data_IF_599379656046
#
_entry.id   IF_599379656046
#
_cell.length_a   1.000
_cell.length_b   1.000
_cell.length_c   1.000
_cell.angle_alpha   90.00
_cell.angle_beta   90.00
_cell.angle_gamma   90.00
#
_symmetry.space_group_name_H-M   'P 1'
#
loop_
_entity.id
_entity.type
_entity.pdbx_description
1 polymer ?
#
# COMPACT_ATOMS: atom_id res chain seq x y z
N UNK A 1 -31.82 -1.31 -15.72
CA UNK A 1 -30.54 -1.25 -16.37
C UNK A 1 -29.29 -0.62 -15.68
N UNK A 2 -28.32 -0.84 -14.81
CA UNK A 2 -27.11 -0.47 -14.07
C UNK A 2 -25.93 -0.43 -15.25
N UNK A 3 -26.16 1.41 -15.14
CA UNK A 3 -25.55 1.61 -16.30
C UNK A 3 -23.72 2.01 -15.42
N UNK A 4 -23.44 1.00 -15.01
CA UNK A 4 -22.24 1.09 -14.26
C UNK A 4 -20.73 0.74 -14.98
N UNK A 5 -20.45 2.15 -15.55
CA UNK A 5 -19.48 2.21 -16.27
C UNK A 5 -18.12 1.90 -15.96
N UNK A 6 -17.73 1.20 -13.96
CA UNK A 6 -16.94 0.42 -13.78
C UNK A 6 -17.12 -0.85 -12.93
N UNK A 7 -16.43 -1.86 -13.40
CA UNK A 7 -16.21 -2.88 -13.38
C UNK A 7 -15.73 -3.79 -12.32
N UNK A 8 -14.51 -3.23 -12.77
CA UNK A 8 -13.00 -3.78 -11.61
C UNK A 8 -12.46 -2.53 -10.54
N UNK A 9 -11.97 -3.30 -9.64
CA UNK A 9 -11.09 -2.79 -8.42
C UNK A 9 -9.38 -2.77 -8.81
N UNK A 10 -8.77 -2.08 -9.49
CA UNK A 10 -7.22 -2.14 -9.57
C UNK A 10 -6.42 -1.52 -8.02
N UNK A 11 -6.11 -2.79 -7.13
CA UNK A 11 -5.11 -2.96 -6.15
C UNK A 11 -3.81 -2.53 -6.29
N UNK A 12 -3.08 -1.11 -6.10
CA UNK A 12 -1.46 -1.41 -5.66
C UNK A 12 -0.88 -0.80 -4.57
N UNK A 13 0.21 -1.76 -4.54
CA UNK A 13 1.03 -1.84 -3.56
C UNK A 13 2.66 -1.48 -4.26
N UNK A 14 2.90 0.07 -4.00
CA UNK A 14 3.94 0.43 -4.91
C UNK A 14 5.29 0.50 -4.37
N UNK A 15 6.43 0.05 -5.36
CA UNK A 15 7.50 0.21 -5.53
C UNK A 15 8.09 0.24 -6.03
N UNK A 16 9.58 0.95 -6.71
CA UNK A 16 10.36 1.59 -7.46
C UNK A 16 10.47 -0.06 -8.08
N UNK A 17 10.87 -1.03 -7.52
CA UNK A 17 12.05 -2.41 -7.83
C UNK A 17 10.73 -3.58 -8.04
N UNK A 18 9.64 -3.54 -7.07
CA UNK A 18 9.39 -4.71 -7.22
C UNK A 18 7.56 -4.40 -6.88
N UNK A 19 6.59 -3.44 -7.62
CA UNK A 19 4.98 -3.27 -6.98
C UNK A 19 4.15 -4.53 -7.43
N UNK A 20 3.29 -4.83 -6.05
CA UNK A 20 2.91 -5.93 -5.83
C UNK A 20 0.88 -4.67 -7.37
N UNK A 21 0.37 -5.92 -7.56
CA UNK A 21 -1.14 -5.38 -8.68
C UNK A 21 -2.26 -6.33 -8.29
N UNK A 22 -3.30 -6.11 -8.11
CA UNK A 22 -4.28 -6.90 -8.04
C UNK A 22 -5.66 -6.58 -8.70
N UNK A 23 -6.07 -7.30 -9.49
CA UNK A 23 -7.12 -6.85 -10.16
C UNK A 23 -8.54 -7.59 -9.84
N UNK A 24 -9.61 -6.87 -9.34
CA UNK A 24 -10.73 -7.73 -8.53
C UNK A 24 -12.32 -7.18 -9.23
N UNK A 25 -12.84 -8.16 -9.47
CA UNK A 25 -14.28 -8.06 -10.08
C UNK A 25 -15.28 -8.17 -8.82
N UNK A 26 -15.76 -7.20 -8.34
CA UNK A 26 -16.56 -7.95 -7.21
C UNK A 26 -17.61 -8.50 -7.01
N UNK A 27 -18.41 -8.69 -8.03
CA UNK A 27 -19.51 -9.03 -8.52
C UNK A 27 -19.50 -10.73 -8.69
N UNK A 28 -18.35 -10.93 -8.79
CA UNK A 28 -17.86 -12.72 -9.20
C UNK A 28 -16.74 -13.10 -7.91
N UNK A 29 -16.04 -12.44 -7.47
CA UNK A 29 -15.04 -12.20 -6.10
C UNK A 29 -13.97 -12.83 -7.45
N UNK A 30 -14.04 -12.54 -8.30
CA UNK A 30 -12.87 -12.71 -9.06
C UNK A 30 -11.52 -11.90 -8.71
N UNK A 31 -10.56 -12.79 -8.78
CA UNK A 31 -8.85 -12.11 -8.21
C UNK A 31 -8.03 -12.49 -8.99
N UNK A 32 -7.25 -11.32 -9.98
CA UNK A 32 -5.96 -11.56 -10.31
C UNK A 32 -4.65 -10.91 -9.45
N UNK A 33 -3.81 -11.44 -9.77
CA UNK A 33 -2.71 -11.15 -9.50
C UNK A 33 -1.32 -10.83 -10.39
N UNK A 34 -0.51 -10.05 -9.61
CA UNK A 34 0.85 -9.91 -10.63
C UNK A 34 1.97 -9.03 -9.84
N UNK A 35 3.06 -8.91 -9.70
CA UNK A 35 4.25 -8.13 -9.53
C UNK A 35 4.79 -7.96 -10.59
N UNK A 36 5.71 -7.12 -10.44
CA UNK A 36 6.63 -6.46 -11.35
C UNK A 36 7.28 -5.01 -11.11
N UNK A 37 8.11 -4.61 -11.76
CA UNK A 37 8.12 -3.00 -12.14
C UNK A 37 6.99 -2.50 -12.80
N UNK A 38 6.97 -0.75 -12.27
CA UNK A 38 6.15 0.20 -12.97
C UNK A 38 5.40 -0.03 -14.30
N UNK A 39 6.75 -0.56 -15.19
CA UNK A 39 6.17 -0.81 -16.88
C UNK A 39 6.01 -2.21 -16.69
N UNK A 40 6.07 -3.37 -16.24
CA UNK A 40 5.62 -4.35 -16.23
C UNK A 40 4.25 -4.49 -16.22
N UNK A 41 4.30 -3.80 -14.57
CA UNK A 41 2.34 -3.84 -13.66
C UNK A 41 1.43 -3.03 -15.01
N UNK A 42 1.76 -1.64 -15.38
CA UNK A 42 1.54 -1.33 -16.20
C UNK A 42 0.78 -2.05 -17.87
N UNK A 43 2.28 -2.60 -18.19
CA UNK A 43 1.96 -3.49 -19.61
C UNK A 43 0.82 -4.74 -19.22
N UNK A 44 0.78 -5.16 -18.11
CA UNK A 44 -0.07 -6.09 -17.46
C UNK A 44 -1.65 -5.66 -17.48
N UNK A 45 -1.79 -4.67 -17.26
CA UNK A 45 -2.76 -4.17 -17.17
C UNK A 45 -3.46 -3.82 -18.68
N UNK A 46 -2.82 -3.09 -19.10
CA UNK A 46 -2.71 -2.90 -20.50
C UNK A 46 -3.72 -3.98 -21.36
N UNK A 47 -2.47 -4.89 -21.07
CA UNK A 47 -2.70 -6.26 -21.98
C UNK A 47 -4.23 -7.49 -21.11
N UNK A 48 -4.73 -6.65 -20.31
CA UNK A 48 -6.12 -7.09 -19.73
C UNK A 48 -7.16 -6.66 -19.96
N UNK A 49 -7.01 -5.09 -20.78
CA UNK A 49 -8.05 -4.44 -21.38
C UNK A 49 -9.40 -3.93 -20.13
N UNK A 50 -8.78 -3.68 -19.04
CA UNK A 50 -9.31 -3.74 -17.47
C UNK A 50 -9.51 -2.21 -17.06
N UNK A 51 -8.41 -1.25 -17.70
CA UNK A 51 -8.04 -0.08 -17.04
C UNK A 51 -9.07 0.69 -17.69
N UNK A 52 -9.72 0.97 -18.42
CA UNK A 52 -11.01 1.98 -18.71
C UNK A 52 -12.63 1.14 -17.86
N UNK A 53 -12.65 0.29 -17.19
CA UNK A 53 -13.56 -0.07 -16.75
C UNK A 53 -12.99 -0.31 -14.92
N UNK A 54 -11.50 0.28 -14.69
CA UNK A 54 -11.82 0.15 -13.71
C UNK A 54 -11.16 1.52 -12.98
N UNK A 55 -11.45 1.52 -11.62
CA UNK A 55 -11.18 2.20 -9.99
C UNK A 55 -9.96 1.43 -9.41
N UNK A 56 -9.10 2.48 -9.56
CA UNK A 56 -7.65 2.03 -8.88
C UNK A 56 -7.23 2.65 -7.30
N UNK A 57 -7.25 1.78 -6.76
CA UNK A 57 -6.46 1.99 -5.16
C UNK A 57 -5.07 1.94 -5.18
N UNK A 58 -4.52 2.91 -4.80
CA UNK A 58 -3.29 2.83 -4.63
C UNK A 58 -2.98 3.33 -3.34
N UNK A 59 -1.75 2.01 -2.41
CA UNK A 59 -1.02 2.60 -1.38
C UNK A 59 -0.21 3.66 -1.71
N UNK A 60 -0.56 5.12 -0.85
CA UNK A 60 0.28 6.13 -1.00
C UNK A 60 1.28 6.46 0.55
N UNK A 61 2.43 6.03 0.21
CA UNK A 61 2.88 6.72 1.92
C UNK A 61 3.05 8.54 1.83
N UNK A 62 2.72 8.81 1.18
CA UNK A 62 3.25 10.74 1.02
C UNK A 62 1.75 10.81 1.80
N UNK A 63 0.48 10.14 2.30
CA UNK A 63 -0.49 10.21 3.24
C UNK A 63 0.09 10.24 4.68
N UNK A 64 1.26 9.62 4.44
CA UNK A 64 1.26 9.86 6.42
C UNK A 64 2.37 10.74 6.43
N UNK A 65 2.84 11.48 7.57
CA UNK A 65 3.47 12.20 8.29
C UNK A 65 4.89 11.54 8.55
N UNK A 66 5.91 11.46 7.62
CA UNK A 66 6.87 11.05 8.27
C UNK A 66 8.03 11.31 8.81
N UNK A 67 8.00 12.90 9.35
CA UNK A 67 9.13 13.05 10.69
C UNK A 67 9.18 13.16 11.73
N UNK A 68 8.12 12.31 12.51
CA UNK A 68 7.92 12.21 13.69
C UNK A 68 9.14 10.94 13.99
N UNK A 69 9.18 9.76 13.64
CA UNK A 69 10.16 8.76 14.22
C UNK A 69 11.66 9.25 14.03
N UNK A 70 12.26 10.14 13.14
CA UNK A 70 13.90 10.28 12.87
C UNK A 70 14.04 11.24 14.20
N UNK A 71 13.29 12.25 14.72
CA UNK A 71 13.50 13.25 15.66
C UNK A 71 13.54 12.48 16.92
N UNK A 72 12.93 11.14 17.33
CA UNK A 72 13.10 10.84 18.35
C UNK A 72 14.53 9.89 18.71
N UNK A 73 14.97 9.14 17.15
CA UNK A 73 16.08 8.90 17.85
C UNK A 73 17.36 9.52 17.53
N UNK A 74 17.08 10.92 16.95
CA UNK A 74 18.32 11.77 17.13
C UNK A 74 18.17 12.18 18.14
N UNK A 75 17.26 12.84 18.74
CA UNK A 75 17.48 13.21 20.24
C UNK A 75 17.78 12.05 21.39
N UNK A 76 17.21 10.94 21.03
CA UNK A 76 18.28 9.66 21.94
C UNK A 76 19.32 9.42 21.37
N UNK A 77 20.06 9.38 20.57
CA UNK A 77 21.37 9.66 20.34
C UNK A 77 21.85 10.37 20.74
N UNK A 78 21.92 11.32 20.69
CA UNK A 78 22.50 12.64 21.19
C UNK A 78 22.60 12.82 22.26
N UNK A 79 21.74 12.59 23.04
CA UNK A 79 21.59 12.71 24.98
C UNK A 79 22.45 11.25 25.09
N UNK A 80 22.40 10.08 24.61
CA UNK A 80 23.56 9.25 25.06
C UNK A 80 25.01 9.39 24.80
N UNK A 81 25.05 10.52 23.57
CA UNK A 81 26.30 10.84 23.93
C UNK A 81 26.87 11.64 24.32
N UNK A 82 26.43 12.89 24.70
CA UNK A 82 26.44 13.61 25.75
C UNK A 82 26.83 12.90 26.85
N UNK A 83 25.92 12.31 27.56
CA UNK A 83 26.00 11.30 28.71
C UNK A 83 27.16 10.35 28.13
N UNK A 84 28.17 10.13 27.86
CA UNK A 84 29.45 9.38 27.68
C UNK A 84 29.09 7.76 27.36
N UNK A 85 27.52 7.72 27.14
CA UNK A 85 27.34 6.23 26.96
C UNK A 85 27.05 5.67 25.49
N UNK A 86 27.58 6.62 24.67
CA UNK A 86 28.19 5.50 22.99
C UNK A 86 29.12 6.52 22.28
N UNK A 87 29.74 6.01 21.84
CA UNK A 87 31.21 6.44 20.74
C UNK A 87 30.32 7.24 19.48
N UNK A 88 31.22 8.04 19.02
CA UNK A 88 30.70 8.73 17.47
C UNK A 88 30.15 7.76 16.32
N UNK A 89 31.23 6.50 16.59
CA UNK A 89 30.61 5.43 15.51
C UNK A 89 29.15 5.10 15.80
N UNK A 90 28.44 4.75 17.16
CA UNK A 90 27.32 5.03 17.46
C UNK A 90 26.45 5.67 16.79
N UNK A 91 26.64 6.68 16.96
CA UNK A 91 25.89 7.92 16.35
C UNK A 91 25.88 7.86 14.67
N UNK A 92 27.02 7.91 14.16
CA UNK A 92 27.61 7.76 12.65
C UNK A 92 26.42 6.56 12.29
N UNK A 93 26.63 5.56 12.88
CA UNK A 93 25.93 4.33 12.66
C UNK A 93 24.56 4.28 12.24
N UNK A 94 23.75 5.21 13.70
CA UNK A 94 22.45 5.65 14.05
C UNK A 94 21.86 6.46 12.40
N UNK A 95 22.82 7.82 12.46
CA UNK A 95 22.36 8.76 11.52
C UNK A 95 22.32 7.85 10.19
N UNK A 96 23.15 6.75 10.00
CA UNK A 96 22.75 6.03 8.76
C UNK A 96 22.20 5.38 8.41
N UNK A 97 21.43 4.47 9.56
CA UNK A 97 20.30 3.75 9.50
C UNK A 97 19.22 4.93 9.03
N UNK A 98 18.49 5.87 9.59
CA UNK A 98 17.59 7.25 9.65
C UNK A 98 18.26 7.47 8.05
N UNK A 99 19.05 7.97 7.22
CA UNK A 99 19.25 8.55 6.37
C UNK A 99 18.86 7.03 4.89
N UNK A 100 18.98 5.91 5.54
CA UNK A 100 18.76 4.21 4.62
C UNK A 100 17.05 4.21 4.69
N UNK A 101 16.35 4.50 5.85
CA UNK A 101 15.29 4.62 5.68
C UNK A 101 14.49 6.26 5.29
N UNK A 102 14.85 7.20 5.03
CA UNK A 102 14.32 8.34 4.41
C UNK A 102 14.36 7.69 3.07
N UNK A 103 15.37 7.44 2.41
CA UNK A 103 15.80 7.15 0.81
C UNK A 103 14.96 5.65 0.58
N UNK A 104 14.58 5.27 1.51
CA UNK A 104 13.02 4.14 1.08
C UNK A 104 12.21 4.75 0.90
N UNK A 105 11.63 5.94 1.87
CA UNK A 105 10.64 6.28 2.18
C UNK A 105 10.31 7.30 0.63
N UNK A 106 11.63 8.17 0.31
CA UNK A 106 11.30 9.04 -1.29
C UNK A 106 11.09 7.93 -2.09
N UNK A 107 11.98 6.56 -2.10
CA UNK A 107 11.43 5.72 -2.84
C UNK A 107 9.93 5.41 -3.47
N UNK A 108 9.50 4.90 -1.77
CA UNK A 108 8.51 4.25 -2.24
C UNK A 108 7.36 5.61 -2.47
N UNK A 109 7.07 6.64 -2.02
CA UNK A 109 6.45 7.96 -2.24
C UNK A 109 6.71 8.22 -3.93
N UNK A 110 8.29 8.08 -4.19
CA UNK A 110 8.07 8.64 -6.06
C UNK A 110 7.19 7.32 -6.59
N UNK A 111 7.25 6.36 -6.28
CA UNK A 111 6.74 4.88 -6.82
C UNK A 111 4.68 5.01 -7.19
N UNK A 112 4.87 5.57 -5.93
CA UNK A 112 2.90 6.03 -5.99
C UNK A 112 2.70 6.90 -6.67
N UNK A 113 3.74 8.09 -6.61
CA UNK A 113 3.36 9.38 -7.38
C UNK A 113 3.67 8.74 -9.05
N UNK A 114 3.85 7.90 -9.50
CA UNK A 114 4.54 7.66 -11.13
C UNK A 114 2.87 6.74 -11.03
N UNK A 115 2.68 5.59 -10.58
CA UNK A 115 0.88 5.61 -10.82
C UNK A 115 0.28 6.38 -10.81
N UNK A 116 0.05 7.19 -9.63
CA UNK A 116 -0.77 8.86 -9.48
C UNK A 116 -0.82 9.11 -10.75
N UNK A 117 0.16 9.98 -11.25
CA UNK A 117 0.37 10.16 -12.78
C UNK A 117 0.07 9.28 -14.04
N UNK A 118 0.14 8.40 -13.82
CA UNK A 118 -0.24 7.33 -15.47
C UNK A 118 -2.00 6.98 -14.93
N UNK A 119 -2.56 6.75 -13.80
CA UNK A 119 -3.86 6.79 -13.92
C UNK A 119 -4.61 8.05 -14.55
N UNK A 120 -4.06 9.35 -13.86
CA UNK A 120 -4.59 10.37 -14.18
C UNK A 120 -4.17 10.92 -15.17
N UNK A 121 -3.33 10.92 -16.04
CA UNK A 121 -2.97 10.87 -17.63
C UNK A 121 -3.83 10.28 -18.40
N UNK A 122 -4.20 9.03 -17.86
CA UNK A 122 -5.36 8.42 -18.56
C UNK A 122 -6.31 7.86 -18.30
N UNK A 123 -7.12 9.30 -17.49
CA UNK A 123 -8.58 9.63 -17.45
C UNK A 123 -9.17 8.57 -16.38
N UNK A 124 -7.86 7.38 -16.09
CA UNK A 124 -8.72 6.75 -15.12
C UNK A 124 -8.73 6.89 -13.45
N UNK A 125 -10.00 6.88 -12.59
CA UNK A 125 -10.05 7.33 -11.07
C UNK A 125 -9.33 6.45 -10.69
N UNK A 126 -8.40 7.17 -9.65
CA UNK A 126 -7.74 6.41 -8.47
C UNK A 126 -8.04 7.27 -6.75
N UNK A 127 -8.34 6.06 -6.15
CA UNK A 127 -8.00 6.51 -4.42
C UNK A 127 -6.48 6.59 -4.12
N UNK A 128 -6.31 7.01 -3.32
CA UNK A 128 -5.13 7.47 -2.39
C UNK A 128 -5.43 6.62 -1.38
N UNK A 129 -4.37 5.24 -0.77
CA UNK A 129 -4.82 4.94 1.18
C UNK A 129 -2.94 5.13 1.60
N UNK A 130 -3.59 5.73 2.68
CA UNK A 130 -1.98 5.82 3.74
C UNK A 130 -2.32 4.37 4.28
N UNK A 131 -0.75 3.72 4.05
CA UNK A 131 -0.03 2.77 4.80
C UNK A 131 -0.77 2.54 6.25
N UNK A 132 -1.11 3.55 7.25
CA UNK A 132 -1.52 4.00 8.11
C UNK A 132 -2.71 3.74 8.55
N UNK A 133 -3.71 3.41 7.50
CA UNK A 133 -5.24 3.37 7.15
C UNK A 133 -4.91 1.32 7.08
N UNK A 134 -4.34 0.83 7.17
CA UNK A 134 -4.19 -0.62 7.17
C UNK A 134 -3.59 -1.10 8.05
N UNK A 135 -4.17 -2.45 8.59
CA UNK A 135 -3.62 -3.27 9.50
C UNK A 135 -2.46 -4.59 9.69
N UNK A 136 -1.76 -4.47 10.28
CA UNK A 136 -0.61 -5.82 9.80
C UNK A 136 -0.96 -7.02 10.28
N UNK A 137 -1.33 -7.74 9.97
CA UNK A 137 -1.55 -9.54 10.11
C UNK A 137 -0.30 -10.15 10.77
N UNK A 138 1.48 -9.45 10.99
CA UNK A 138 2.73 -10.25 11.31
C UNK A 138 2.57 -9.01 13.10
N UNK A 139 1.45 -7.96 13.35
CA UNK A 139 1.41 -7.47 14.28
C UNK A 139 0.40 -7.44 15.39
N UNK A 140 0.51 -7.58 16.38
CA UNK A 140 -0.70 -7.46 17.47
C UNK A 140 -1.10 -5.61 17.18
N UNK A 141 -2.59 -5.16 17.81
CA UNK A 141 -2.53 -4.22 17.66
C UNK A 141 -2.54 -3.28 18.67
N UNK A 142 -1.88 -3.69 19.80
CA UNK A 142 -1.05 -3.45 20.61
C UNK A 142 0.31 -4.04 21.44
N UNK A 143 0.76 -3.30 22.04
CA UNK A 143 2.17 -4.48 22.56
C UNK A 143 1.31 -4.91 23.81
N UNK A 144 1.65 -6.19 23.79
CA UNK A 144 1.21 -7.41 24.59
C UNK A 144 0.01 -8.26 24.53
N UNK A 145 -0.68 -7.62 23.39
CA UNK A 145 -1.59 -8.62 22.84
C UNK A 145 -1.56 -9.28 22.05
N UNK A 146 -2.50 -10.80 21.48
CA UNK A 146 -2.02 -11.28 20.51
C UNK A 146 -2.41 -10.93 18.99
N UNK A 147 -1.87 -11.32 17.97
CA UNK A 147 -2.57 -10.92 16.78
C UNK A 147 -3.78 -11.45 16.57
N UNK A 148 -4.51 -10.21 16.39
CA UNK A 148 -5.84 -10.71 15.63
C UNK A 148 -5.91 -11.30 14.68
N UNK A 149 -7.60 -12.13 14.29
CA UNK A 149 -7.50 -13.06 12.94
C UNK A 149 -7.78 -12.40 11.86
N UNK A 150 -6.72 -13.09 11.05
CA UNK A 150 -6.62 -11.62 9.66
C UNK A 150 -8.41 -11.04 8.76
N UNK A 151 -8.83 -11.94 9.07
CA UNK A 151 -10.51 -11.23 8.73
C UNK A 151 -11.19 -10.76 9.35
N UNK A 152 -10.64 -10.31 10.62
CA UNK A 152 -11.02 -8.65 10.93
C UNK A 152 -10.17 -7.39 11.30
N UNK A 153 -9.42 -8.03 10.24
CA UNK A 153 -8.24 -6.83 10.02
C UNK A 153 -8.37 -6.04 8.88
N UNK A 154 -8.85 -4.71 8.90
CA UNK A 154 -8.71 -4.11 7.65
C UNK A 154 -7.78 -3.90 6.95
N UNK A 155 -8.31 -3.56 5.20
CA UNK A 155 -7.41 -3.74 4.72
C UNK A 155 -5.54 -4.64 4.65
N UNK A 156 -5.74 -6.03 5.27
CA UNK A 156 -4.30 -6.49 5.96
C UNK A 156 -3.30 -6.07 5.11
N UNK A 157 -2.04 -6.23 5.50
CA UNK A 157 -0.53 -6.22 5.09
C UNK A 157 0.14 -6.84 5.76
N UNK A 158 1.12 -7.30 5.06
CA UNK A 158 2.11 -8.30 5.69
C UNK A 158 1.54 -10.22 5.80
N UNK A 159 0.49 -10.46 5.26
CA UNK A 159 -0.47 -11.51 4.70
C UNK A 159 0.28 -12.65 4.20
N UNK A 160 0.50 -14.13 4.85
CA UNK A 160 0.93 -14.99 4.58
C UNK A 160 0.17 -15.63 3.35
N UNK A 161 1.07 -16.45 3.11
CA UNK A 161 0.32 -17.19 1.88
C UNK A 161 -0.86 -18.00 2.19
N UNK A 162 -0.81 -18.72 3.15
CA UNK A 162 -1.38 -19.04 4.02
C UNK A 162 -3.00 -18.44 4.26
N UNK A 163 -2.94 -17.40 5.31
CA UNK A 163 -4.07 -16.41 5.51
C UNK A 163 -4.27 -15.69 4.68
N UNK A 164 -3.71 -15.68 3.32
CA UNK A 164 -4.86 -15.49 2.05
C UNK A 164 -5.18 -15.82 1.54
N UNK A 165 -4.46 -17.10 1.46
CA UNK A 165 -5.47 -18.61 0.64
C UNK A 165 -6.68 -18.62 1.66
N UNK A 166 -6.86 -18.67 2.97
CA UNK A 166 -7.93 -18.97 3.54
C UNK A 166 -9.45 -17.32 3.59
N UNK A 167 -8.40 -16.38 2.96
CA UNK A 167 -9.40 -15.93 3.25
C UNK A 167 -9.79 -15.21 1.92
N UNK A 168 -9.19 -14.70 0.83
CA UNK A 168 -9.40 -15.21 -0.45
C UNK A 168 -10.17 -16.15 -1.48
N UNK A 169 -9.54 -17.26 -0.86
CA UNK A 169 -9.88 -18.73 -1.77
C UNK A 169 -8.78 -18.63 -2.73
N UNK A 170 -7.88 -17.74 -2.65
CA UNK A 170 -7.11 -18.00 -4.06
C UNK A 170 -5.87 -18.97 -3.91
N UNK A 171 -6.01 -19.63 -5.38
CA UNK A 171 -5.43 -21.09 -5.97
C UNK A 171 -4.24 -21.04 -6.57
N UNK A 172 -3.79 -19.73 -6.82
CA UNK A 172 -2.35 -19.67 -7.75
C UNK A 172 -1.68 -19.23 -6.80
N UNK A 173 -0.33 -18.93 -7.46
CA UNK A 173 1.02 -18.26 -6.82
C UNK A 173 0.79 -17.03 -6.30
N UNK A 174 1.30 -16.39 -5.09
CA UNK A 174 1.45 -15.03 -4.84
C UNK A 174 2.56 -14.71 -4.01
N UNK A 175 2.92 -13.88 -4.57
CA UNK A 175 4.14 -12.84 -3.56
C UNK A 175 3.50 -11.88 -2.31
N UNK A 176 4.28 -11.57 -1.84
CA UNK A 176 3.39 -10.63 -0.20
C UNK A 176 3.49 -9.77 -1.25
N UNK A 177 4.26 -8.84 -2.03
CA UNK A 177 3.38 -7.29 -2.64
C UNK A 177 2.44 -7.66 -3.29
N UNK A 178 1.86 -9.01 -4.13
CA UNK A 178 0.85 -9.03 -5.11
C UNK A 178 -0.54 -9.36 -4.00
N UNK A 179 0.07 -9.92 -2.52
CA UNK A 179 -1.12 -9.87 -1.55
C UNK A 179 -1.15 -8.41 -1.46
N UNK A 180 -0.55 -7.63 -0.56
CA UNK A 180 -0.52 -6.65 -0.16
C UNK A 180 -1.39 -5.71 -0.78
N UNK A 181 -1.31 -5.83 -2.38
CA UNK A 181 -2.04 -5.02 -3.33
C UNK A 181 -3.56 -5.56 -3.44
N UNK A 182 -3.90 -6.79 -2.96
CA UNK A 182 -5.00 -7.58 -3.28
C UNK A 182 -5.76 -6.95 -2.74
N UNK A 183 -5.03 -7.13 -1.10
CA UNK A 183 -5.87 -6.32 0.32
C UNK A 183 -6.36 -5.28 0.63
N UNK A 184 -6.21 -4.14 -0.19
CA UNK A 184 -6.49 -2.98 -0.80
C UNK A 184 -7.94 -3.31 -1.31
N UNK A 185 -8.50 -4.37 -2.11
CA UNK A 185 -9.42 -4.47 -2.89
C UNK A 185 -10.68 -5.36 -2.46
N UNK A 186 -10.01 -6.43 -1.89
CA UNK A 186 -10.15 -7.87 -1.57
C UNK A 186 -11.36 -7.01 -0.71
N UNK A 187 -13.16 -7.89 -0.98
CA UNK A 187 -13.96 -7.99 -0.55
C UNK A 187 -14.65 -5.77 -0.52
N UNK A 188 -13.99 -5.26 -1.02
CA UNK A 188 -14.90 -3.79 -1.63
C UNK A 188 -15.69 -3.95 -3.02
N UNK A 189 -16.97 -2.65 -2.67
CA UNK A 189 -17.49 -2.89 -3.94
C UNK A 189 -16.65 -1.61 -4.64
N UNK A 190 -17.67 -1.42 -6.00
CA UNK A 190 -17.72 -0.53 -7.04
C UNK A 190 -18.23 0.97 -5.98
N UNK A 191 -19.19 0.96 -5.28
CA UNK A 191 -19.87 1.98 -5.27
C UNK A 191 -19.11 2.35 -3.80
N UNK A 192 -18.29 1.11 -3.01
CA UNK A 192 -17.54 1.76 -2.32
C UNK A 192 -16.56 2.68 -2.68
N UNK A 193 -15.94 2.39 -3.77
CA UNK A 193 -14.83 3.20 -4.19
C UNK A 193 -15.23 4.11 -4.92
N UNK A 194 -16.29 4.47 -5.71
CA UNK A 194 -16.97 5.54 -6.05
C UNK A 194 -17.36 6.44 -4.90
N UNK A 195 -17.93 5.82 -3.95
CA UNK A 195 -18.12 7.22 -2.10
C UNK A 195 -16.46 7.65 -1.83
N UNK A 196 -15.73 6.60 -1.44
CA UNK A 196 -14.45 7.30 -1.46
C UNK A 196 -13.46 8.48 -2.05
N UNK A 197 -13.93 8.18 -3.85
CA UNK A 197 -13.34 8.87 -4.16
C UNK A 197 -14.08 10.69 -4.62
N UNK A 198 -15.61 10.53 -4.09
CA UNK A 198 -16.02 11.62 -4.00
C UNK A 198 -15.47 12.43 -2.29
N UNK A 199 -15.27 11.66 -1.47
CA UNK A 199 -14.54 12.26 -0.03
C UNK A 199 -13.43 12.55 -0.64
N UNK A 200 -12.51 12.36 -1.12
CA UNK A 200 -10.95 12.37 -1.12
C UNK A 200 -11.27 13.66 -2.45
N UNK A 201 -11.68 13.83 -3.16
CA UNK A 201 -11.97 15.15 -4.00
C UNK A 201 -12.41 16.46 -2.91
N UNK A 202 -13.11 15.83 -2.20
CA UNK A 202 -13.52 16.87 -1.40
C UNK A 202 -12.57 17.77 -0.41
N UNK A 203 -11.75 16.54 0.24
CA UNK A 203 -10.68 16.98 1.28
C UNK A 203 -9.86 17.66 0.41
N UNK A 204 -9.25 17.76 -1.44
CA UNK A 204 -8.41 18.20 -1.99
C UNK A 204 -8.39 19.63 -2.08
N UNK A 205 -9.94 20.04 -1.78
CA UNK A 205 -10.63 21.25 -2.05
C UNK A 205 -10.27 22.22 -1.18
N UNK A 206 -10.27 21.68 0.24
CA UNK A 206 -9.82 22.52 1.28
C UNK A 206 -8.22 22.78 1.61
#
# INVERSE_FOLDING_TARGET
MRSDRYRYLVGLDCSIKQSGVAVYEPDTNKLELQSGTFTEVVKWLNEKGVLKQAIAVIEDPNLNSPLFIARRSIYSVLKRRQAGRCSEADVMTEMNILLKRAQHVGKAQAAAELFVQFFSGAGIPYLRIAPSDRMRADKPPRAGKHPMPVGMLVMPTKTTAYQFKTLTGYKGRSNEHARDAAMLVWGKSIEWAKSNLIIQREKQLI
#
